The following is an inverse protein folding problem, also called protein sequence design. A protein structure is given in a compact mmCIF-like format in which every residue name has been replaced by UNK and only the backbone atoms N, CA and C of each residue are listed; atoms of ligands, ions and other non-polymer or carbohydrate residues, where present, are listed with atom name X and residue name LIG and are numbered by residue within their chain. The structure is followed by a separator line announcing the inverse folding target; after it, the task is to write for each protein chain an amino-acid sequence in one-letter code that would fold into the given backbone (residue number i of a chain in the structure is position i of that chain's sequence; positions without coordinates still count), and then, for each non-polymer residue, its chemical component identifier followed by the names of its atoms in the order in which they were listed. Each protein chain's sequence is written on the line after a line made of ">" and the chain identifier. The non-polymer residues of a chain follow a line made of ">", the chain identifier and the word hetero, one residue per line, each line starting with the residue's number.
data_IF_099931648048
#
_entry.id   IF_099931648048
#
_cell.length_a   1.000
_cell.length_b   1.000
_cell.length_c   1.000
_cell.angle_alpha   90.00
_cell.angle_beta   90.00
_cell.angle_gamma   90.00
#
_symmetry.space_group_name_H-M   'P 1'
#
loop_
_entity.id
_entity.type
_entity.pdbx_description
1 polymer ?
#
# COMPACT_ATOMS: atom_id res chain seq x y z
N UNK A 1 -0.89 11.87 -1.60
CA UNK A 1 -0.12 10.74 -2.18
C UNK A 1 0.95 11.38 -2.35
N UNK A 2 1.83 11.07 -2.75
CA UNK A 2 3.01 10.05 -1.72
C UNK A 2 2.62 10.45 0.16
N UNK A 3 3.61 12.00 -0.54
CA UNK A 3 4.10 12.64 1.03
C UNK A 3 2.95 12.35 2.10
N UNK A 4 1.78 13.44 1.98
CA UNK A 4 0.51 13.38 2.64
C UNK A 4 0.24 11.74 3.50
N UNK A 5 0.10 10.49 2.93
CA UNK A 5 0.29 9.42 2.96
C UNK A 5 1.01 8.78 4.36
N UNK A 6 2.45 8.78 3.65
CA UNK A 6 4.00 8.20 4.42
C UNK A 6 3.89 9.15 5.67
N UNK A 7 3.58 10.60 5.42
CA UNK A 7 3.77 11.25 6.95
C UNK A 7 2.63 11.25 7.97
N UNK A 8 1.79 10.71 7.52
CA UNK A 8 0.41 10.01 8.44
C UNK A 8 0.77 9.30 8.79
N UNK A 9 1.33 8.00 8.11
CA UNK A 9 1.88 6.82 8.45
C UNK A 9 2.98 7.42 9.76
N UNK A 10 3.76 8.27 9.92
CA UNK A 10 5.01 8.36 10.56
C UNK A 10 4.57 8.99 11.62
N UNK A 11 3.73 10.16 11.56
CA UNK A 11 3.33 10.82 12.81
C UNK A 11 2.01 10.05 13.46
N UNK A 12 1.22 9.28 12.98
CA UNK A 12 0.34 8.61 14.05
C UNK A 12 0.64 7.29 14.20
N UNK A 13 2.07 6.53 14.38
CA UNK A 13 2.69 5.42 13.95
C UNK A 13 2.41 4.25 13.93
N UNK A 14 1.26 4.21 12.68
CA UNK A 14 0.40 3.29 12.63
C UNK A 14 0.73 2.79 10.76
N UNK A 15 0.99 1.90 10.90
CA UNK A 15 0.94 1.09 9.28
C UNK A 15 -0.57 1.59 8.32
N UNK A 16 -0.42 2.13 7.09
CA UNK A 16 -0.91 2.01 5.87
C UNK A 16 -1.66 0.89 5.41
N UNK A 17 -1.50 -0.60 5.86
CA UNK A 17 -1.34 -1.77 5.57
C UNK A 17 -1.16 -2.28 4.36
N UNK A 18 -0.83 -3.57 3.86
CA UNK A 18 0.16 -3.67 3.38
C UNK A 18 -1.00 -5.18 2.60
N UNK A 19 -1.01 -4.99 0.78
CA UNK A 19 -0.64 -3.01 0.15
C UNK A 19 -1.38 -2.20 0.99
N UNK A 20 -0.63 -0.88 1.00
CA UNK A 20 -1.44 0.35 1.36
C UNK A 20 -2.70 0.67 1.03
N UNK A 21 -3.02 -0.11 -0.96
CA UNK A 21 -4.48 0.43 -1.51
C UNK A 21 -5.14 -0.72 -0.60
N UNK A 22 -5.49 -1.43 -0.04
CA UNK A 22 -6.14 -2.54 0.20
C UNK A 22 -6.21 -3.71 -0.40
N UNK A 23 -5.80 -3.71 -1.59
CA UNK A 23 -6.13 -4.85 -2.58
C UNK A 23 -5.28 -6.24 -2.25
N UNK A 24 -6.53 -6.99 -2.33
CA UNK A 24 -6.26 -8.67 -2.07
C UNK A 24 -6.44 -9.09 0.10
N UNK A 25 -6.25 -7.79 0.70
CA UNK A 25 -6.58 -8.31 2.64
C UNK A 25 -7.83 -7.30 2.71
N UNK A 26 -7.91 -5.85 2.31
CA UNK A 26 -9.15 -5.49 2.79
C UNK A 26 -9.89 -4.67 1.71
N UNK A 27 -9.71 -5.00 0.38
CA UNK A 27 -10.78 -4.86 -0.76
C UNK A 27 -10.22 -5.71 -1.75
N UNK A 28 -11.59 -6.15 -2.72
CA UNK A 28 -11.30 -6.82 -3.93
C UNK A 28 -11.97 -6.35 -4.81
N UNK A 29 -12.09 -7.28 -5.78
CA UNK A 29 -12.50 -6.40 -7.58
C UNK A 29 -13.80 -7.41 -8.17
N UNK A 30 -14.45 -7.06 -8.15
CA UNK A 30 -15.66 -8.01 -8.79
C UNK A 30 -15.84 -8.01 -10.68
N UNK A 31 -15.47 -8.26 -11.43
CA UNK A 31 -15.80 -8.11 -12.43
C UNK A 31 -17.29 -8.63 -13.13
N UNK A 32 -17.55 -8.18 -14.32
CA UNK A 32 -19.56 -8.01 -14.79
C UNK A 32 -19.57 -9.26 -14.88
N UNK A 33 -18.71 -10.46 -15.26
CA UNK A 33 -18.90 -11.81 -15.57
C UNK A 33 -18.98 -12.83 -13.83
N UNK A 34 -18.37 -11.98 -13.13
CA UNK A 34 -18.86 -12.36 -11.53
C UNK A 34 -17.09 -12.37 -10.90
N UNK A 35 -16.19 -13.07 -11.81
CA UNK A 35 -14.60 -13.39 -11.34
C UNK A 35 -14.33 -12.12 -9.82
N UNK A 36 -13.93 -12.84 -9.26
CA UNK A 36 -13.73 -11.95 -8.09
C UNK A 36 -11.94 -12.11 -8.02
N UNK A 37 -11.22 -10.64 -8.01
CA UNK A 37 -9.66 -10.22 -7.91
C UNK A 37 -9.50 -9.88 -6.85
N UNK A 38 -8.10 -10.21 -6.47
CA UNK A 38 -7.48 -9.51 -5.18
C UNK A 38 -7.15 -7.64 -5.24
N UNK A 39 -6.67 -7.45 -7.40
CA UNK A 39 -6.87 -6.32 -7.54
C UNK A 39 -7.12 -5.77 -8.58
N UNK A 40 -7.84 -4.70 -9.00
CA UNK A 40 -8.73 -4.12 -9.79
C UNK A 40 -8.27 -3.91 -11.39
N UNK A 41 -6.79 -3.90 -11.10
CA UNK A 41 -5.87 -3.29 -12.22
C UNK A 41 -4.88 -4.68 -12.83
N UNK A 42 -5.28 -5.68 -12.46
CA UNK A 42 -4.64 -6.73 -12.78
C UNK A 42 -5.37 -7.78 -13.18
N UNK A 43 -6.10 -7.46 -14.43
CA UNK A 43 -7.39 -8.31 -14.98
C UNK A 43 -6.86 -9.51 -15.64
N UNK A 44 -5.53 -9.27 -16.10
CA UNK A 44 -5.68 -10.62 -16.79
C UNK A 44 -3.95 -11.42 -15.99
N UNK A 45 -3.90 -10.98 -14.89
CA UNK A 45 -3.08 -11.55 -13.94
C UNK A 45 -3.44 -12.66 -13.45
N UNK A 46 -2.99 -14.09 -13.53
CA UNK A 46 -3.38 -15.43 -12.63
C UNK A 46 -3.59 -15.13 -11.31
N UNK A 47 -2.64 -14.76 -10.95
CA UNK A 47 -2.02 -14.49 -9.60
C UNK A 47 -3.47 -14.20 -9.15
N UNK A 48 -4.13 -13.07 -9.47
CA UNK A 48 -4.65 -12.25 -9.09
C UNK A 48 -6.14 -12.78 -8.96
N UNK A 49 -6.56 -13.75 -9.73
CA UNK A 49 -7.60 -14.49 -9.69
C UNK A 49 -8.03 -15.06 -8.30
N UNK A 50 -9.40 -14.92 -7.78
CA UNK A 50 -9.47 -15.43 -6.17
C UNK A 50 -10.47 -16.69 -6.73
N UNK A 51 -11.28 -16.46 -7.08
CA UNK A 51 -12.98 -17.51 -7.90
C UNK A 51 -13.91 -16.61 -8.43
N UNK A 52 -15.42 -17.13 -8.31
CA UNK A 52 -16.25 -16.55 -8.34
C UNK A 52 -17.37 -16.38 -7.46
N UNK A 53 -18.02 -15.00 -7.55
CA UNK A 53 -19.10 -14.68 -6.62
C UNK A 53 -20.04 -15.79 -6.50
N UNK A 54 -20.59 -16.81 -7.31
CA UNK A 54 -21.17 -17.72 -7.44
C UNK A 54 -20.55 -19.12 -6.17
N UNK A 55 -19.61 -19.11 -6.42
CA UNK A 55 -19.13 -20.29 -5.30
C UNK A 55 -18.14 -19.86 -4.44
N UNK A 56 -17.94 -18.57 -4.39
CA UNK A 56 -17.02 -18.22 -3.08
C UNK A 56 -17.71 -16.69 -2.30
N UNK A 57 -17.35 -16.92 -1.00
CA UNK A 57 -17.70 -16.22 -0.13
C UNK A 57 -16.41 -14.87 0.11
N UNK A 58 -16.58 -13.77 0.54
CA UNK A 58 -15.82 -13.12 1.30
C UNK A 58 -14.79 -13.62 2.14
N UNK A 59 -14.88 -14.51 3.02
CA UNK A 59 -14.05 -15.27 3.78
C UNK A 59 -13.49 -16.18 3.42
N UNK A 60 -13.69 -16.37 1.81
CA UNK A 60 -12.81 -17.55 1.50
C UNK A 60 -12.19 -16.34 0.18
N UNK A 61 -11.68 -15.18 0.11
CA UNK A 61 -11.12 -14.71 -0.71
C UNK A 61 -10.08 -13.85 -0.51
N UNK A 62 -10.71 -12.93 1.12
CA UNK A 62 -10.21 -12.16 1.45
C UNK A 62 -8.63 -12.56 2.57
N UNK A 63 -7.37 -11.88 1.82
CA UNK A 63 -6.36 -12.00 2.31
C UNK A 63 -5.38 -13.22 2.03
N UNK A 64 -5.94 -13.99 0.60
CA UNK A 64 -5.65 -14.79 -0.10
C UNK A 64 -4.04 -14.46 -0.79
N UNK A 65 -4.26 -13.08 -1.16
CA UNK A 65 -3.06 -12.60 -1.91
C UNK A 65 -2.61 -11.23 -0.93
N UNK A 66 -1.51 -11.89 -0.45
CA UNK A 66 -0.58 -10.49 0.41
C UNK A 66 0.47 -10.27 0.34
N UNK A 67 1.31 -9.11 0.63
CA UNK A 67 2.64 -8.95 0.54
C UNK A 67 3.37 -10.12 1.41
N UNK A 68 4.57 -10.74 0.62
CA UNK A 68 5.75 -11.92 1.09
C UNK A 68 6.75 -11.50 1.42
N UNK A 69 7.94 -12.11 1.55
CA UNK A 69 9.17 -12.00 1.33
C UNK A 69 9.53 -11.44 0.07
N UNK A 70 10.56 -10.56 -0.11
CA UNK A 70 11.30 -9.91 1.06
C UNK A 70 10.96 -8.98 2.11
N UNK A 71 9.86 -8.27 1.40
CA UNK A 71 9.24 -7.21 1.93
C UNK A 71 8.57 -7.26 3.70
N UNK A 72 8.16 -8.37 3.94
CA UNK A 72 8.03 -9.00 5.83
C UNK A 72 9.14 -9.01 6.15
N UNK A 73 10.31 -8.93 5.96
CA UNK A 73 11.14 -8.73 7.03
C UNK A 73 12.22 -7.76 6.37
N UNK A 74 11.52 -6.80 6.40
CA UNK A 74 12.50 -5.57 6.10
C UNK A 74 11.81 -4.06 7.14
N UNK A 75 12.51 -3.63 7.24
CA UNK A 75 12.43 -2.48 8.46
C UNK A 75 11.75 -1.29 8.03
N UNK A 76 11.33 -1.03 6.89
CA UNK A 76 10.55 -0.35 6.19
C UNK A 76 9.36 -0.81 6.39
N UNK A 77 8.85 -2.18 6.09
CA UNK A 77 7.66 -2.66 5.97
C UNK A 77 6.82 -2.15 6.36
N UNK A 78 6.58 -1.49 7.52
CA UNK A 78 5.73 -1.09 8.60
C UNK A 78 5.03 0.23 7.74
N UNK A 79 5.69 0.75 6.94
CA UNK A 79 5.63 2.29 6.57
C UNK A 79 5.37 1.90 5.32
N UNK A 80 5.95 1.16 4.30
CA UNK A 80 5.44 1.13 2.90
C UNK A 80 4.28 -0.06 2.67
N UNK A 81 4.24 -0.76 3.29
CA UNK A 81 3.07 -1.93 3.36
C UNK A 81 4.09 -2.67 2.00
N UNK A 82 4.89 -2.98 1.73
CA UNK A 82 5.38 -3.61 0.63
C UNK A 82 4.80 -2.97 -0.57
N UNK A 83 4.28 -1.96 -1.12
CA UNK A 83 4.01 -1.28 -1.96
C UNK A 83 2.71 -2.36 -3.03
N UNK A 84 2.82 -1.73 -4.36
CA UNK A 84 1.80 -2.54 -4.95
C UNK A 84 2.06 -3.84 -5.17
N UNK A 85 0.80 -4.83 -5.23
CA UNK A 85 0.84 -5.97 -5.52
C UNK A 85 1.28 -6.60 -6.94
N UNK A 86 0.78 -5.65 -7.43
CA UNK A 86 1.43 -5.97 -8.91
C UNK A 86 3.08 -5.82 -9.24
N UNK A 87 3.29 -5.26 -8.62
CA UNK A 87 4.84 -4.95 -8.54
C UNK A 87 5.48 -5.88 -7.38
N UNK A 88 5.11 -6.58 -6.72
CA UNK A 88 5.50 -7.27 -5.38
C UNK A 88 5.46 -9.30 -6.24
N UNK A 89 4.10 -9.33 -7.00
CA UNK A 89 4.10 -10.62 -8.00
C UNK A 89 4.63 -10.79 -9.08
N UNK A 90 4.30 -9.53 -10.17
CA UNK A 90 4.36 -9.65 -11.81
C UNK A 90 6.36 -9.47 -11.68
N UNK A 91 6.69 -8.50 -11.23
CA UNK A 91 8.44 -8.18 -11.05
C UNK A 91 8.97 -8.00 -12.64
N UNK A 92 8.16 -6.86 -13.51
CA UNK A 92 8.02 -7.45 -15.25
C UNK A 92 9.68 -6.71 -14.89
N UNK A 93 10.24 -5.94 -14.30
CA UNK A 93 11.56 -5.34 -14.56
C UNK A 93 13.07 -6.03 -13.84
N UNK A 94 12.26 -7.52 -13.59
CA UNK A 94 13.27 -8.26 -12.88
C UNK A 94 13.32 -8.05 -10.98
N UNK A 95 14.39 -8.16 -10.31
CA UNK A 95 14.86 -8.05 -9.57
C UNK A 95 15.22 -6.96 -9.04
N UNK A 96 16.28 -6.68 -10.11
CA UNK A 96 16.96 -5.37 -10.22
C UNK A 96 15.92 -4.12 -10.55
N UNK A 97 14.97 -3.99 -11.29
CA UNK A 97 14.18 -2.66 -11.59
C UNK A 97 12.76 -2.79 -9.93
N UNK A 98 12.93 -3.86 -9.08
CA UNK A 98 11.87 -4.16 -7.98
C UNK A 98 13.07 -3.53 -7.07
N UNK A 99 14.23 -3.52 -6.67
CA UNK A 99 15.38 -3.47 -6.08
C UNK A 99 15.22 -2.09 -5.97
N UNK A 100 15.57 -1.14 -6.95
CA UNK A 100 15.41 0.16 -7.32
C UNK A 100 14.23 1.10 -7.23
N UNK A 101 13.00 0.17 -7.08
CA UNK A 101 12.06 1.01 -7.00
C UNK A 101 12.01 1.04 -5.49
N UNK A 102 12.34 -0.28 -5.44
CA UNK A 102 12.46 -0.50 -3.48
C UNK A 102 13.66 0.65 -2.47
N UNK A 103 14.40 0.87 -3.26
CA UNK A 103 15.45 1.79 -2.87
C UNK A 103 14.84 3.36 -3.10
N UNK A 104 14.38 3.64 -3.77
CA UNK A 104 13.30 5.13 -4.51
C UNK A 104 12.18 5.45 -3.45
N UNK A 105 11.60 4.40 -2.62
CA UNK A 105 10.96 4.17 -1.70
C UNK A 105 11.70 4.52 -0.02
N UNK A 106 12.56 3.65 -0.12
CA UNK A 106 13.46 4.15 1.19
C UNK A 106 13.96 5.49 1.35
N UNK A 107 14.41 5.81 0.49
CA UNK A 107 14.66 7.40 0.30
C UNK A 107 13.60 8.46 0.53
N UNK A 108 12.86 8.52 -0.09
CA UNK A 108 11.39 9.19 0.63
C UNK A 108 10.74 9.19 1.87
N UNK A 109 10.87 7.47 2.28
CA UNK A 109 10.40 7.32 3.57
C UNK A 109 11.48 8.37 4.46
N UNK A 110 12.69 8.18 4.49
CA UNK A 110 13.73 8.42 5.36
C UNK A 110 13.93 10.39 4.93
N UNK A 111 13.82 10.48 4.00
CA UNK A 111 13.80 11.91 3.82
C UNK A 111 12.49 12.65 4.40
N UNK A 112 10.95 12.06 4.35
CA UNK A 112 9.89 12.66 6.04
C UNK A 112 10.40 12.13 6.81
N UNK A 113 11.16 11.56 7.21
CA UNK A 113 11.34 10.88 8.38
C UNK A 113 12.67 12.17 9.30
N UNK A 114 13.59 12.82 8.26
CA UNK A 114 14.18 13.77 8.61
C UNK A 114 13.22 15.01 8.92
N UNK A 115 12.04 15.43 8.14
CA UNK A 115 11.65 16.36 7.81
C UNK A 115 10.19 16.68 9.60
N UNK A 116 10.22 15.12 9.87
CA UNK A 116 9.20 14.66 10.88
C UNK A 116 9.31 16.06 11.68
N UNK A 117 10.54 16.01 12.85
CA UNK A 117 10.35 16.87 13.52
C UNK A 117 9.69 18.48 13.56
N UNK A 118 10.21 18.61 12.39
CA UNK A 118 9.65 19.88 11.61
C UNK A 118 8.43 20.15 11.42
N UNK A 119 7.55 19.20 10.93
CA UNK A 119 6.11 18.85 11.02
C UNK A 119 5.37 18.79 12.40
N UNK A 120 5.68 18.30 13.49
CA UNK A 120 5.86 18.24 14.60
C UNK A 120 5.53 19.20 15.60
N UNK A 121 6.86 20.58 14.77
CA UNK A 121 6.83 21.98 15.63
C UNK A 121 5.70 22.82 14.91
N UNK A 122 5.11 22.34 13.77
CA UNK A 122 4.96 23.41 12.85
C UNK A 122 3.28 22.65 13.19
N UNK A 123 3.11 21.96 13.91
CA UNK A 123 1.88 21.42 14.27
C UNK A 123 1.71 21.72 15.93
N UNK A 124 2.73 21.77 17.11
CA UNK A 124 2.10 22.15 18.12
C UNK A 124 2.66 23.77 18.08
N UNK A 125 2.91 24.65 17.13
CA UNK A 125 2.62 26.14 17.11
C UNK A 125 0.98 26.45 16.27
N UNK A 126 0.64 25.75 15.92
CA UNK A 126 -0.81 25.38 15.09
C UNK A 126 -0.58 26.33 13.88
N UNK A 127 0.42 26.08 13.30
CA UNK A 127 0.67 26.97 11.88
C UNK A 127 0.08 25.57 11.01
N UNK A 128 0.39 24.51 10.76
CA UNK A 128 -0.92 23.89 10.33
C UNK A 128 -1.77 22.98 11.66
N UNK A 129 -2.57 22.13 10.63
CA UNK A 129 -3.61 21.22 11.39
C UNK A 129 -2.75 19.73 10.87
N UNK A 130 -3.10 18.68 12.12
CA UNK A 130 -3.38 17.45 11.23
C UNK A 130 -4.29 17.39 10.39
N UNK A 131 -5.76 18.06 9.72
CA UNK A 131 -6.33 17.94 9.09
C UNK A 131 -5.79 18.00 7.55
N UNK A 132 -4.71 19.18 7.59
CA UNK A 132 -4.43 19.53 6.45
C UNK A 132 -2.86 18.68 5.82
N UNK A 133 -2.10 17.78 6.73
CA UNK A 133 -1.66 16.17 6.47
C UNK A 133 -2.37 15.29 6.13
N UNK A 134 -3.37 14.90 7.06
CA UNK A 134 -3.91 13.41 6.81
C UNK A 134 -4.05 13.03 6.24
N UNK A 135 -3.99 11.89 5.41
CA UNK A 135 -4.20 10.98 3.94
C UNK A 135 -5.50 10.52 4.85
N UNK A 136 -6.71 9.90 3.78
CA UNK A 136 -7.66 9.53 4.55
C UNK A 136 -7.48 8.15 5.21
N UNK A 137 -8.82 7.73 5.91
CA UNK A 137 -8.54 6.55 6.16
C UNK A 137 -9.10 5.37 5.51
N UNK A 138 -9.91 5.91 4.45
CA UNK A 138 -10.97 5.05 3.30
C UNK A 138 -9.75 4.34 2.19
N UNK A 139 -10.58 3.23 1.72
CA UNK A 139 -9.22 2.71 1.01
C UNK A 139 -10.14 3.52 -0.54
N UNK A 140 -8.95 4.56 -1.38
CA UNK A 140 -9.41 5.18 -2.34
C UNK A 140 -8.59 4.72 -3.93
N UNK A 141 -8.28 3.60 -4.13
CA UNK A 141 -7.37 2.86 -4.59
C UNK A 141 -6.20 3.80 -5.30
N UNK A 142 -6.28 4.57 -4.44
CA UNK A 142 -4.71 5.39 -5.18
C UNK A 142 -3.76 4.49 -4.61
N UNK A 143 -2.55 4.57 -5.73
CA UNK A 143 -0.58 3.89 -4.97
C UNK A 143 -0.04 5.23 -4.21
N UNK A 144 0.06 5.05 -2.69
CA UNK A 144 0.44 5.68 -2.09
C UNK A 144 1.70 5.82 -1.87
N UNK A 145 2.33 4.57 -2.13
CA UNK A 145 3.59 4.32 -2.25
C UNK A 145 4.16 4.34 -3.06
N UNK A 146 5.17 4.99 -3.56
CA UNK A 146 5.60 5.09 -4.97
C UNK A 146 6.91 3.38 -5.46
#
# INVERSE_FOLDING_TARGET
>A
APFKAIMTSLLEGRSLGAPPCGAGWGAIAINTNGDILSCPIAVDASWAKLGNVRDASWRDVLGKRVIGEPCTMCSYYNVCGGRCLYTHYERLWGSEGFNMMCEATRRLIDALREVKPLVEELLRLGIVSMKDIRYPPYLNSVEVIP
#
